data_IF_350267037745
#
_entry.id   IF_350267037745
#
_cell.length_a   1.000
_cell.length_b   1.000
_cell.length_c   1.000
_cell.angle_alpha   90.00
_cell.angle_beta   90.00
_cell.angle_gamma   90.00
#
_symmetry.space_group_name_H-M   'P 1'
#
loop_
_entity.id
_entity.type
_entity.pdbx_description
1 polymer ?
#
# COMPACT_ATOMS: atom_id res chain seq x y z
N UNK A 1 6.50 -10.76 -14.71
CA UNK A 1 5.72 -10.30 -15.13
C UNK A 1 4.28 -9.94 -15.03
N UNK A 2 4.09 -9.00 -15.35
CA UNK A 2 2.77 -7.87 -14.59
C UNK A 2 1.41 -7.32 -16.02
N UNK A 3 0.25 -7.74 -15.77
CA UNK A 3 -0.22 -7.59 -16.94
C UNK A 3 -1.74 -6.85 -16.16
N UNK A 4 -2.22 -5.89 -16.65
CA UNK A 4 -3.51 -5.07 -16.28
C UNK A 4 -4.65 -5.64 -17.11
N UNK A 5 -5.68 -6.59 -16.72
CA UNK A 5 -6.84 -6.51 -17.45
C UNK A 5 -7.97 -6.13 -16.84
N UNK A 6 -9.07 -6.09 -17.88
CA UNK A 6 -10.29 -5.64 -17.16
C UNK A 6 -10.73 -7.02 -16.19
N UNK A 7 -12.09 -6.41 -15.22
CA UNK A 7 -12.78 -7.68 -14.68
C UNK A 7 -13.38 -8.53 -14.84
N UNK A 8 -14.04 -8.19 -16.20
CA UNK A 8 -14.61 -9.13 -16.83
C UNK A 8 -14.13 -10.14 -17.77
N UNK A 9 -12.75 -9.64 -18.56
CA UNK A 9 -12.24 -10.81 -18.74
C UNK A 9 -11.71 -11.25 -17.73
N UNK A 10 -11.30 -11.22 -16.52
CA UNK A 10 -10.66 -12.03 -15.35
C UNK A 10 -11.57 -12.98 -15.14
N UNK A 11 -12.68 -12.53 -14.96
CA UNK A 11 -13.76 -13.59 -14.49
C UNK A 11 -14.03 -14.36 -15.60
N UNK A 12 -14.27 -14.14 -17.02
CA UNK A 12 -14.01 -15.02 -17.95
C UNK A 12 -13.16 -15.98 -18.23
N UNK A 13 -12.00 -15.44 -18.20
CA UNK A 13 -11.10 -16.77 -18.39
C UNK A 13 -10.56 -17.67 -16.98
N UNK A 14 -10.75 -16.70 -15.39
CA UNK A 14 -10.42 -17.05 -14.17
C UNK A 14 -11.47 -18.84 -14.35
N UNK A 15 -12.54 -18.79 -13.77
CA UNK A 15 -13.42 -19.97 -13.87
C UNK A 15 -13.34 -21.40 -14.86
N UNK A 16 -13.57 -21.01 -16.40
CA UNK A 16 -13.23 -22.13 -17.14
C UNK A 16 -12.05 -22.54 -17.22
N UNK A 17 -11.08 -21.70 -17.16
CA UNK A 17 -9.63 -22.28 -17.59
C UNK A 17 -9.04 -23.11 -16.04
N UNK A 18 -10.00 -23.01 -14.72
CA UNK A 18 -9.67 -24.11 -13.41
C UNK A 18 -10.51 -25.03 -13.72
N UNK A 19 -11.71 -24.86 -14.23
CA UNK A 19 -12.92 -26.04 -14.40
C UNK A 19 -12.00 -26.87 -15.13
N UNK A 20 -11.17 -26.30 -17.11
CA UNK A 20 -11.02 -27.21 -17.82
C UNK A 20 -9.48 -28.14 -16.77
N UNK A 21 -8.66 -27.10 -16.60
CA UNK A 21 -7.58 -28.09 -16.06
C UNK A 21 -8.05 -29.09 -15.08
N UNK A 22 -8.88 -28.82 -14.21
CA UNK A 22 -9.40 -29.54 -12.85
C UNK A 22 -9.53 -30.98 -13.72
N UNK A 23 -10.34 -30.64 -15.58
CA UNK A 23 -11.02 -31.64 -15.65
C UNK A 23 -9.58 -32.43 -16.34
N UNK A 24 -9.38 -31.79 -16.94
CA UNK A 24 -7.77 -32.53 -17.46
C UNK A 24 -6.76 -33.51 -16.93
N UNK A 25 -6.36 -33.06 -15.40
CA UNK A 25 -5.93 -33.51 -14.53
C UNK A 25 -6.79 -35.16 -14.15
N UNK A 26 -8.02 -34.84 -13.78
CA UNK A 26 -9.32 -35.97 -13.62
C UNK A 26 -9.02 -37.04 -14.93
N UNK A 27 -8.64 -36.63 -15.91
CA UNK A 27 -9.04 -37.63 -17.19
C UNK A 27 -7.29 -38.08 -17.06
N UNK A 28 -6.38 -37.44 -17.11
CA UNK A 28 -5.11 -38.07 -17.07
C UNK A 28 -4.79 -38.93 -15.51
N UNK A 29 -5.62 -38.54 -14.18
CA UNK A 29 -5.48 -39.77 -13.24
C UNK A 29 -6.62 -40.86 -13.55
N UNK A 30 -7.37 -40.72 -14.22
CA UNK A 30 -8.72 -41.96 -14.68
C UNK A 30 -7.37 -42.75 -15.41
N UNK A 31 -6.79 -42.22 -16.61
CA UNK A 31 -6.38 -42.88 -17.69
C UNK A 31 -4.86 -43.64 -17.24
N UNK A 32 -4.06 -43.01 -16.00
CA UNK A 32 -3.21 -43.64 -14.84
C UNK A 32 -3.43 -45.01 -14.33
N UNK A 33 -4.68 -44.53 -13.85
CA UNK A 33 -5.22 -45.55 -12.65
C UNK A 33 -5.73 -47.32 -14.26
N UNK A 34 -6.22 -46.74 -15.30
CA UNK A 34 -6.35 -47.54 -16.03
C UNK A 34 -5.43 -48.26 -16.30
N UNK A 35 -4.01 -47.58 -16.81
CA UNK A 35 -3.19 -49.02 -16.91
C UNK A 35 -2.23 -49.58 -15.41
N UNK A 36 -2.92 -49.40 -14.62
CA UNK A 36 -2.47 -50.57 -13.47
C UNK A 36 -3.96 -51.26 -13.68
N UNK A 37 -4.87 -51.54 -14.41
CA UNK A 37 -6.26 -52.19 -14.49
C UNK A 37 -7.70 -51.94 -13.30
N UNK A 38 -7.40 -50.93 -12.88
CA UNK A 38 -8.10 -50.54 -11.69
C UNK A 38 -9.27 -50.16 -12.49
N UNK A 39 -10.91 -50.73 -12.26
CA UNK A 39 -11.80 -50.56 -12.77
C UNK A 39 -12.83 -49.56 -12.33
N UNK A 40 -13.21 -48.23 -12.74
CA UNK A 40 -13.42 -47.53 -12.30
C UNK A 40 -14.90 -47.38 -12.82
N UNK A 41 -16.01 -47.16 -12.13
CA UNK A 41 -17.56 -46.83 -12.41
C UNK A 41 -17.18 -45.04 -12.14
N UNK A 42 -18.27 -44.97 -13.13
CA UNK A 42 -18.74 -43.18 -13.09
C UNK A 42 -18.99 -42.60 -11.38
N UNK A 43 -19.28 -43.36 -10.60
CA UNK A 43 -19.21 -42.59 -9.25
C UNK A 43 -17.74 -42.04 -9.03
N UNK A 44 -16.79 -43.57 -8.77
CA UNK A 44 -15.36 -43.09 -8.42
C UNK A 44 -14.42 -42.25 -8.98
N UNK A 45 -15.61 -41.96 -10.97
CA UNK A 45 -14.87 -41.07 -11.23
C UNK A 45 -14.69 -39.18 -10.65
N UNK A 46 -16.30 -39.47 -10.34
CA UNK A 46 -16.77 -37.84 -9.52
C UNK A 46 -15.98 -38.02 -8.35
N UNK A 47 -15.67 -39.25 -7.30
CA UNK A 47 -14.83 -39.07 -6.17
C UNK A 47 -13.21 -38.52 -6.50
N UNK A 48 -12.34 -39.38 -7.47
CA UNK A 48 -11.40 -38.72 -8.55
C UNK A 48 -11.37 -37.05 -8.52
N UNK A 49 -12.57 -36.37 -8.96
CA UNK A 49 -12.69 -35.06 -9.13
C UNK A 49 -12.78 -34.57 -8.25
N UNK A 50 -13.47 -34.67 -7.82
CA UNK A 50 -13.87 -33.65 -5.97
C UNK A 50 -11.97 -34.00 -5.12
N UNK A 51 -11.39 -35.31 -5.14
CA UNK A 51 -10.04 -34.55 -4.69
C UNK A 51 -9.04 -34.08 -5.28
N UNK A 52 -9.76 -34.37 -6.24
CA UNK A 52 -8.29 -33.28 -7.53
C UNK A 52 -8.73 -32.06 -7.81
N UNK A 53 -9.94 -31.66 -7.33
CA UNK A 53 -10.28 -30.36 -7.41
C UNK A 53 -9.66 -29.22 -6.69
N UNK A 54 -9.85 -29.61 -5.36
CA UNK A 54 -8.67 -28.75 -3.87
C UNK A 54 -6.99 -28.11 -4.98
N UNK A 55 -6.54 -29.39 -4.88
CA UNK A 55 -4.95 -29.10 -5.02
C UNK A 55 -5.10 -28.45 -6.53
N UNK A 56 -5.80 -28.59 -7.31
CA UNK A 56 -5.88 -27.75 -8.30
C UNK A 56 -6.13 -26.97 -8.82
N UNK A 57 -6.98 -25.74 -7.80
CA UNK A 57 -7.46 -24.98 -7.84
C UNK A 57 -6.40 -23.92 -6.60
N UNK A 58 -5.50 -24.50 -5.71
CA UNK A 58 -4.36 -24.21 -4.96
C UNK A 58 -3.69 -23.86 -5.91
N UNK A 59 -3.01 -24.87 -6.54
CA UNK A 59 -2.28 -24.62 -7.51
C UNK A 59 -2.31 -23.74 -8.56
N UNK A 60 -3.17 -23.25 -9.24
CA UNK A 60 -3.57 -21.88 -9.99
C UNK A 60 -3.39 -20.62 -9.42
N UNK A 61 -4.26 -20.69 -8.30
CA UNK A 61 -4.29 -19.54 -7.61
C UNK A 61 -2.87 -18.94 -7.03
N UNK A 62 -1.92 -20.03 -6.73
CA UNK A 62 -0.28 -19.91 -6.47
C UNK A 62 0.14 -19.35 -7.96
N UNK A 63 -0.29 -19.65 -8.84
CA UNK A 63 0.89 -19.31 -10.05
C UNK A 63 0.85 -17.66 -10.40
N UNK A 64 -0.01 -16.87 -9.94
CA UNK A 64 -0.33 -15.36 -9.66
C UNK A 64 -0.56 -14.59 -8.97
N UNK A 65 0.50 -13.60 -8.26
CA UNK A 65 -0.41 -12.63 -7.28
C UNK A 65 -1.56 -12.06 -8.04
N UNK A 66 -2.62 -11.24 -7.32
CA UNK A 66 -3.69 -10.57 -7.83
C UNK A 66 -4.18 -9.08 -6.84
N UNK A 67 -4.60 -7.95 -7.73
CA UNK A 67 -4.36 -7.23 -7.38
C UNK A 67 -5.90 -6.23 -7.74
N UNK A 68 -6.89 -5.81 -7.07
CA UNK A 68 -7.80 -4.86 -7.39
C UNK A 68 -7.30 -3.64 -7.86
N UNK A 69 -7.46 -3.34 -8.44
CA UNK A 69 -6.89 -1.81 -8.95
C UNK A 69 -7.84 -0.76 -8.58
N UNK A 70 -7.77 0.74 -8.07
CA UNK A 70 -8.75 1.21 -8.17
C UNK A 70 -8.67 3.09 -9.44
N UNK A 71 -9.21 3.52 -9.33
CA UNK A 71 -8.66 4.53 -10.93
C UNK A 71 -7.85 5.16 -10.14
N UNK A 72 -7.49 5.41 -9.23
CA UNK A 72 -6.18 6.40 -8.78
C UNK A 72 -5.06 5.68 -8.06
N UNK A 73 -5.02 4.34 -8.43
CA UNK A 73 -3.72 3.75 -8.78
C UNK A 73 -2.97 3.70 -9.51
N UNK A 74 -1.60 3.65 -9.37
CA UNK A 74 -0.67 3.77 -10.39
C UNK A 74 0.54 2.63 -10.03
N UNK A 75 0.55 1.45 -11.10
CA UNK A 75 1.20 0.08 -11.14
C UNK A 75 2.62 0.70 -11.63
N UNK A 76 3.42 0.58 -10.34
CA UNK A 76 5.03 0.42 -10.74
C UNK A 76 5.46 -0.70 -11.13
N UNK A 77 6.44 -1.51 -11.72
CA UNK A 77 6.35 -2.71 -11.80
C UNK A 77 8.41 -2.62 -11.62
N UNK A 78 8.42 -4.29 -10.92
CA UNK A 78 10.35 -4.30 -10.53
C UNK A 78 10.84 -3.50 -11.46
N UNK A 79 10.72 -3.66 -13.01
CA UNK A 79 11.62 -2.94 -13.96
C UNK A 79 11.66 -1.41 -14.11
N UNK A 80 10.38 -1.17 -13.34
CA UNK A 80 10.51 0.81 -13.07
C UNK A 80 9.48 1.10 -14.24
N UNK A 81 8.54 0.14 -14.76
CA UNK A 81 7.79 -0.01 -15.85
C UNK A 81 6.50 1.13 -15.26
N UNK A 82 5.95 2.14 -15.60
CA UNK A 82 4.47 2.66 -14.99
C UNK A 82 3.54 1.91 -16.40
N UNK A 83 2.86 1.02 -15.71
CA UNK A 83 2.02 0.70 -16.37
C UNK A 83 0.08 1.22 -16.04
N UNK A 84 -0.53 2.35 -16.91
CA UNK A 84 -1.62 3.03 -16.68
C UNK A 84 -2.32 2.11 -17.81
N UNK A 85 -3.41 2.30 -16.53
CA UNK A 85 -5.17 1.68 -17.32
C UNK A 85 -5.57 2.11 -17.12
N UNK A 86 -6.81 2.62 -18.57
CA UNK A 86 -8.28 3.10 -19.25
C UNK A 86 -9.47 1.96 -18.76
N UNK A 87 -9.13 0.88 -17.25
CA UNK A 87 -10.43 0.52 -17.47
C UNK A 87 -10.98 0.77 -16.01
N UNK A 88 -12.29 0.80 -15.76
CA UNK A 88 -12.95 0.97 -14.37
C UNK A 88 -12.95 -0.61 -13.92
N UNK A 89 -12.29 -0.54 -12.87
CA UNK A 89 -11.78 -1.84 -11.82
C UNK A 89 -11.46 -2.57 -12.63
N UNK A 90 -9.92 -2.61 -12.53
CA UNK A 90 -8.91 -3.43 -13.16
C UNK A 90 -8.49 -4.53 -12.53
N UNK A 91 -8.23 -5.76 -12.65
CA UNK A 91 -7.44 -6.41 -11.91
C UNK A 91 -5.80 -6.30 -12.34
N UNK A 92 -5.37 -6.87 -11.42
CA UNK A 92 -3.43 -6.61 -11.72
C UNK A 92 -3.54 -7.68 -11.79
N UNK A 93 -2.42 -8.78 -12.93
CA UNK A 93 -1.93 -10.19 -12.32
C UNK A 93 -0.83 -9.87 -12.68
N UNK A 94 -0.06 -10.46 -11.30
CA UNK A 94 1.72 -10.35 -11.14
C UNK A 94 2.05 -11.51 -10.85
N UNK A 95 3.41 -11.99 -11.30
CA UNK A 95 4.16 -12.55 -10.83
C UNK A 95 5.58 -11.87 -10.38
N UNK A 96 5.96 -10.81 -10.55
CA UNK A 96 6.63 -9.79 -10.25
C UNK A 96 6.55 -9.59 -8.73
N UNK A 97 7.80 -10.33 -7.42
CA UNK A 97 7.53 -10.11 -6.13
C UNK A 97 8.03 -8.53 -5.86
N UNK A 98 8.28 -7.89 -6.61
CA UNK A 98 8.70 -6.87 -6.65
C UNK A 98 7.68 -5.48 -7.01
N UNK A 99 6.64 -5.56 -7.27
CA UNK A 99 5.38 -4.75 -7.57
C UNK A 99 5.20 -3.81 -6.57
N UNK A 100 5.40 -2.41 -6.96
CA UNK A 100 4.53 -1.85 -6.06
C UNK A 100 3.29 -0.96 -6.67
N UNK A 101 2.32 -0.91 -5.81
CA UNK A 101 0.52 -0.73 -6.45
C UNK A 101 0.56 0.99 -5.64
N UNK A 102 1.08 1.92 -6.13
CA UNK A 102 1.07 3.31 -5.90
C UNK A 102 -0.58 4.27 -5.79
N UNK A 103 -0.92 4.95 -4.74
CA UNK A 103 -1.90 5.46 -4.89
C UNK A 103 -1.55 6.92 -3.97
N UNK A 104 -1.40 7.96 -4.46
CA UNK A 104 -1.42 9.64 -4.57
C UNK A 104 -2.41 10.16 -3.87
N UNK A 105 -2.29 10.73 -2.67
CA UNK A 105 -3.51 11.34 -2.30
C UNK A 105 -4.05 12.64 -3.21
N UNK A 106 -5.32 12.51 -3.86
CA UNK A 106 -6.04 13.05 -4.77
C UNK A 106 -6.05 14.79 -4.28
N UNK A 107 -6.51 14.54 -2.62
CA UNK A 107 -6.97 15.96 -2.11
C UNK A 107 -6.02 16.08 -1.14
N UNK A 108 -6.24 17.79 -0.69
CA UNK A 108 -5.25 18.06 0.63
C UNK A 108 -5.88 17.44 1.53
N UNK A 109 -5.17 17.09 3.13
CA UNK A 109 -6.17 16.68 4.57
C UNK A 109 -5.37 17.95 5.04
N UNK A 110 -5.96 17.80 6.58
CA UNK A 110 -5.66 18.40 7.39
C UNK A 110 -5.31 17.85 9.00
N UNK A 111 -4.21 17.43 8.99
CA UNK A 111 -4.05 16.79 10.54
C UNK A 111 -3.41 17.58 11.62
N UNK A 112 -4.86 17.22 12.64
CA UNK A 112 -4.35 17.95 13.78
C UNK A 112 -3.59 17.34 14.95
N UNK A 113 -2.59 18.42 15.46
CA UNK A 113 -1.76 17.43 16.49
C UNK A 113 -1.65 18.74 17.51
N UNK A 114 -1.83 17.31 18.71
CA UNK A 114 -1.14 17.95 20.05
C UNK A 114 -0.12 18.14 20.63
N UNK A 115 0.56 19.42 20.74
CA UNK A 115 1.97 19.89 20.75
C UNK A 115 2.37 19.50 22.42
N UNK A 116 1.75 20.05 23.36
CA UNK A 116 1.31 20.05 24.91
C UNK A 116 -0.03 20.69 25.46
N UNK A 117 -0.48 20.32 27.07
CA UNK A 117 -1.72 20.52 27.08
C UNK A 117 -2.32 21.67 26.71
N UNK A 118 -1.51 23.33 26.82
CA UNK A 118 -1.96 24.68 26.00
C UNK A 118 -1.95 24.41 24.76
N UNK A 119 -1.18 24.20 23.95
CA UNK A 119 -0.54 23.74 22.73
C UNK A 119 -0.92 23.13 21.59
N UNK A 120 -1.97 23.39 20.58
CA UNK A 120 -2.12 22.57 19.35
C UNK A 120 -2.04 23.62 17.95
N UNK A 121 -1.87 22.54 17.06
CA UNK A 121 -1.58 22.93 15.36
C UNK A 121 -2.01 22.32 14.71
N UNK A 122 -2.51 22.74 13.30
CA UNK A 122 -2.87 21.54 12.27
C UNK A 122 -1.48 21.07 11.25
N UNK A 123 -1.55 20.41 10.60
CA UNK A 123 -0.92 20.16 9.49
C UNK A 123 -1.53 19.79 8.32
N UNK A 124 -1.48 20.81 7.47
CA UNK A 124 -2.39 21.09 6.00
C UNK A 124 -0.87 20.39 4.84
N UNK A 125 -1.60 18.81 4.37
CA UNK A 125 -1.13 17.94 3.27
C UNK A 125 -1.62 18.41 2.43
N UNK A 126 -0.31 18.88 1.71
CA UNK A 126 -1.37 19.18 0.17
C UNK A 126 -0.35 18.04 -0.99
N UNK A 127 -1.35 17.75 -2.84
CA UNK A 127 -1.68 16.81 -3.05
C UNK A 127 0.38 16.67 -3.59
N UNK A 128 0.99 15.97 -3.92
CA UNK A 128 2.62 16.03 -4.05
C UNK A 128 2.66 14.88 -5.74
N UNK A 129 3.18 15.19 -6.46
CA UNK A 129 3.49 14.39 -7.75
C UNK A 129 5.07 13.96 -7.63
N UNK A 130 5.46 13.18 -7.14
CA UNK A 130 6.87 12.48 -7.26
C UNK A 130 7.27 11.50 -8.47
N UNK A 131 8.39 11.95 -8.52
CA UNK A 131 8.69 10.78 -9.78
C UNK A 131 9.25 9.48 -9.33
N UNK A 132 9.24 8.21 -10.09
CA UNK A 132 9.22 7.14 -9.62
C UNK A 132 10.53 6.23 -8.49
N UNK A 133 11.96 7.29 -8.73
CA UNK A 133 12.66 6.82 -8.24
C UNK A 133 12.54 7.24 -6.79
N UNK A 134 11.87 8.51 -6.53
CA UNK A 134 11.45 8.88 -5.73
C UNK A 134 10.29 8.02 -4.50
N UNK A 135 9.37 7.19 -5.01
CA UNK A 135 8.35 6.60 -4.42
C UNK A 135 9.25 5.27 -3.94
N UNK A 136 9.93 4.73 -4.83
CA UNK A 136 10.53 3.57 -4.19
C UNK A 136 11.09 3.82 -3.45
N UNK A 137 12.11 5.17 -3.09
CA UNK A 137 13.14 5.23 -2.13
C UNK A 137 12.39 5.29 -0.89
N UNK A 138 11.31 6.05 -1.36
CA UNK A 138 10.33 5.73 0.33
C UNK A 138 9.49 4.72 0.95
N UNK A 139 9.31 3.97 -0.30
CA UNK A 139 8.59 2.81 0.17
C UNK A 139 9.84 1.58 0.31
N UNK A 140 10.92 2.03 -0.12
CA UNK A 140 12.40 1.14 0.91
C UNK A 140 11.99 1.42 2.31
N UNK A 141 12.53 2.74 2.76
CA UNK A 141 12.41 3.28 3.90
C UNK A 141 11.21 2.51 4.59
N UNK A 142 9.98 2.74 3.98
CA UNK A 142 8.81 2.71 4.45
C UNK A 142 8.90 1.00 5.30
N UNK A 143 9.36 -0.19 4.41
CA UNK A 143 9.33 -1.21 4.72
C UNK A 143 10.81 -1.91 5.46
N UNK A 144 11.54 -0.45 5.90
CA UNK A 144 12.53 -1.02 6.99
C UNK A 144 12.23 -0.37 8.10
N UNK A 145 11.09 0.29 8.65
CA UNK A 145 11.36 1.40 9.50
C UNK A 145 9.67 0.76 10.11
N UNK A 146 8.98 0.30 9.25
CA UNK A 146 7.82 -0.12 9.95
C UNK A 146 7.40 -1.57 10.00
N UNK A 147 7.28 -2.47 11.21
CA UNK A 147 6.66 -3.81 11.39
C UNK A 147 5.29 -4.06 11.10
N UNK A 148 4.67 -3.56 10.01
CA UNK A 148 3.31 -3.94 9.18
C UNK A 148 3.93 -4.05 8.17
N UNK A 149 3.13 -5.36 8.78
CA UNK A 149 3.33 -6.64 6.91
C UNK A 149 1.84 -6.22 6.57
N UNK A 150 2.04 -5.14 5.60
CA UNK A 150 1.30 -4.76 4.53
C UNK A 150 1.21 -6.19 4.08
N UNK A 151 0.35 -6.67 2.87
CA UNK A 151 0.40 -7.55 1.75
C UNK A 151 1.03 -6.55 0.85
N UNK A 152 2.57 -7.51 0.53
CA UNK A 152 3.45 -6.89 -0.53
C UNK A 152 3.52 -5.70 -1.21
N UNK A 153 2.48 -5.03 -1.84
CA UNK A 153 2.56 -4.76 -2.47
C UNK A 153 1.38 -3.40 -2.89
N UNK A 154 1.02 -2.75 -1.92
CA UNK A 154 1.01 -1.53 -1.65
C UNK A 154 1.26 -0.39 -1.33
N UNK A 155 1.83 0.66 -1.90
CA UNK A 155 2.59 1.82 -1.07
C UNK A 155 1.56 2.90 -1.13
N UNK A 156 1.42 3.68 -0.45
CA UNK A 156 0.77 4.99 -0.26
C UNK A 156 1.52 6.01 0.09
N UNK A 157 2.15 7.15 -0.28
CA UNK A 157 2.32 8.72 -0.23
C UNK A 157 1.38 9.08 1.80
N UNK A 158 0.26 8.41 1.41
CA UNK A 158 -0.29 8.71 3.22
C UNK A 158 0.08 7.62 3.84
N UNK A 159 0.59 6.58 4.10
CA UNK A 159 1.35 5.38 4.69
C UNK A 159 2.58 6.03 5.21
N UNK A 160 3.40 6.57 4.04
CA UNK A 160 4.51 6.54 4.50
C UNK A 160 4.86 8.27 5.41
N UNK A 161 3.69 9.66 5.04
CA UNK A 161 3.33 10.51 5.72
C UNK A 161 3.12 9.96 7.15
N UNK A 162 2.25 8.78 7.32
CA UNK A 162 1.26 8.73 8.63
C UNK A 162 2.00 7.97 9.65
N UNK A 163 3.34 7.30 9.44
CA UNK A 163 3.55 5.99 10.10
C UNK A 163 5.07 6.38 10.20
N UNK A 164 5.30 7.74 9.31
CA UNK A 164 7.03 7.62 9.44
C UNK A 164 7.16 8.98 9.71
N UNK A 165 6.42 10.25 9.25
CA UNK A 165 6.97 11.56 8.91
C UNK A 165 5.99 12.05 10.03
N UNK A 166 4.89 12.11 10.07
CA UNK A 166 4.17 12.99 11.28
C UNK A 166 4.58 12.41 12.47
N UNK A 167 5.10 10.96 13.02
CA UNK A 167 5.51 10.97 14.46
C UNK A 167 6.39 11.53 14.62
N UNK A 168 7.53 11.55 13.48
CA UNK A 168 8.57 12.21 13.70
C UNK A 168 8.73 13.82 13.98
N UNK A 169 7.99 14.09 13.26
CA UNK A 169 7.27 15.65 13.28
C UNK A 169 6.81 16.11 14.74
N UNK A 170 5.76 15.04 14.64
CA UNK A 170 4.88 15.64 16.48
C UNK A 170 6.38 15.56 17.47
N UNK A 171 7.27 14.34 17.79
CA UNK A 171 8.02 14.10 18.59
C UNK A 171 9.10 14.98 18.54
N UNK A 172 9.52 15.92 16.93
CA UNK A 172 10.33 17.23 17.38
C UNK A 172 9.64 18.17 18.12
N UNK A 173 8.58 18.33 17.55
CA UNK A 173 7.28 19.46 17.29
C UNK A 173 7.05 19.85 19.35
N UNK A 174 6.87 18.42 20.05
CA UNK A 174 6.60 18.30 21.17
C UNK A 174 7.84 18.87 22.65
N UNK A 175 8.93 18.16 21.88
CA UNK A 175 10.23 18.68 22.23
C UNK A 175 10.60 20.01 22.42
N UNK A 176 10.57 20.47 21.13
CA UNK A 176 10.57 22.25 21.05
C UNK A 176 9.63 22.88 21.50
N UNK A 177 8.49 22.28 21.56
CA UNK A 177 7.46 23.28 22.36
C UNK A 177 7.76 23.48 23.82
N UNK A 178 8.11 22.06 24.38
CA UNK A 178 8.12 21.82 25.78
C UNK A 178 9.68 22.35 26.30
N UNK A 179 10.92 22.92 25.23
CA UNK A 179 12.16 23.91 25.55
C UNK A 179 11.37 25.15 25.88
N UNK A 180 10.59 25.58 25.03
CA UNK A 180 9.86 26.48 25.03
C UNK A 180 9.20 27.09 25.50
N UNK A 181 8.21 26.37 26.03
CA UNK A 181 8.07 26.32 27.20
C UNK A 181 8.86 26.81 28.75
N UNK A 182 9.48 25.99 28.46
CA UNK A 182 10.55 25.67 29.78
C UNK A 182 11.37 27.44 29.72
N UNK A 183 11.62 27.71 28.92
CA UNK A 183 12.06 29.18 28.77
C UNK A 183 11.54 30.14 29.37
N UNK A 184 9.75 30.29 28.52
CA UNK A 184 9.46 30.90 28.68
C UNK A 184 9.24 31.24 30.02
N UNK A 185 8.74 30.28 30.71
CA UNK A 185 8.16 30.22 32.10
C UNK A 185 9.43 30.64 33.07
N UNK A 186 10.52 30.97 32.66
CA UNK A 186 11.80 31.48 33.28
C UNK A 186 11.37 33.15 32.88
N UNK A 187 11.22 33.35 31.74
CA UNK A 187 11.31 35.16 30.95
C UNK A 187 10.38 36.22 31.49
N UNK A 188 8.99 35.17 31.89
CA UNK A 188 7.99 36.18 31.84
C UNK A 188 7.39 37.21 30.95
N UNK A 189 7.41 36.55 29.34
CA UNK A 189 6.77 37.10 28.13
C UNK A 189 5.55 37.21 28.44
N UNK A 190 4.48 38.25 27.81
CA UNK A 190 3.46 38.25 27.48
C UNK A 190 3.17 37.05 26.25
N UNK A 191 1.49 36.66 26.58
CA UNK A 191 1.31 35.15 25.76
C UNK A 191 0.77 35.51 24.46
N UNK A 192 0.57 36.66 23.88
CA UNK A 192 0.83 36.67 22.44
C UNK A 192 2.11 36.74 21.75
N UNK A 193 2.66 37.18 22.46
CA UNK A 193 4.57 37.49 22.05
C UNK A 193 4.87 35.64 21.77
N UNK A 194 4.69 35.29 22.88
CA UNK A 194 4.84 33.66 23.36
C UNK A 194 4.35 32.56 22.18
N UNK A 195 3.07 32.84 21.49
CA UNK A 195 2.09 32.53 20.19
C UNK A 195 2.92 32.34 19.58
N UNK A 196 3.46 33.87 18.73
CA UNK A 196 4.05 33.84 17.82
C UNK A 196 5.41 33.51 17.36
N UNK A 197 6.22 33.26 18.58
CA UNK A 197 7.29 33.11 18.56
C UNK A 197 7.17 31.32 18.51
N UNK A 198 6.42 30.56 19.50
CA UNK A 198 6.86 29.16 19.15
C UNK A 198 5.95 28.54 17.64
N UNK A 199 4.81 29.52 17.37
CA UNK A 199 4.69 29.62 15.37
C UNK A 199 5.75 29.61 14.66
N UNK A 200 6.67 30.20 14.98
CA UNK A 200 7.95 30.89 14.23
C UNK A 200 8.41 29.89 14.00
N UNK A 201 8.87 29.11 15.43
CA UNK A 201 9.95 28.25 15.36
C UNK A 201 9.28 26.90 15.42
N UNK A 202 8.42 26.41 15.72
CA UNK A 202 7.99 25.32 14.76
C UNK A 202 7.57 25.12 13.47
N UNK A 203 7.77 26.52 12.63
CA UNK A 203 7.84 26.91 11.22
C UNK A 203 8.85 26.26 10.80
N UNK A 204 10.26 26.81 11.45
CA UNK A 204 11.66 26.76 11.32
C UNK A 204 11.45 25.16 11.33
N UNK A 205 11.50 24.01 12.29
CA UNK A 205 11.38 23.03 12.68
C UNK A 205 10.88 21.88 11.34
N UNK A 206 9.77 22.17 11.25
CA UNK A 206 9.13 21.77 9.93
C UNK A 206 10.19 21.82 8.86
N UNK A 207 10.56 22.82 8.61
CA UNK A 207 11.59 23.75 7.66
C UNK A 207 12.32 22.46 7.15
N UNK A 208 12.97 21.67 8.27
CA UNK A 208 14.38 20.81 8.48
C UNK A 208 13.76 19.57 8.63
N UNK A 209 12.39 19.31 8.29
CA UNK A 209 11.96 17.68 8.77
C UNK A 209 11.45 17.09 7.04
N UNK A 210 11.91 16.70 6.30
CA UNK A 210 11.35 16.51 4.97
C UNK A 210 10.41 16.89 4.14
N UNK A 211 9.79 18.18 4.99
CA UNK A 211 8.82 18.90 4.32
C UNK A 211 8.47 19.61 2.87
N UNK A 212 9.84 19.91 2.11
CA UNK A 212 9.62 19.66 0.54
C UNK A 212 9.04 18.82 -0.54
N UNK A 213 9.46 17.63 0.32
CA UNK A 213 8.99 16.19 -0.20
C UNK A 213 7.63 16.03 -0.28
N UNK A 214 6.73 16.52 0.75
CA UNK A 214 5.33 16.11 1.42
C UNK A 214 4.35 17.66 1.01
N UNK A 215 5.34 18.43 0.50
CA UNK A 215 4.45 19.75 0.41
C UNK A 215 3.37 20.44 1.62
N UNK A 216 4.15 20.04 2.98
CA UNK A 216 3.22 20.97 4.10
C UNK A 216 3.25 22.37 4.79
N UNK A 217 2.38 22.31 5.38
CA UNK A 217 2.18 23.78 5.54
C UNK A 217 1.48 23.70 7.41
N UNK A 218 1.92 24.18 8.27
CA UNK A 218 1.46 24.53 9.58
C UNK A 218 -0.02 25.64 9.50
N UNK A 219 -0.99 25.06 9.47
CA UNK A 219 -2.33 26.11 9.97
C UNK A 219 -2.77 26.35 11.13
N UNK A 220 -3.48 27.12 11.87
CA UNK A 220 -4.46 27.69 13.21
C UNK A 220 -5.12 26.57 13.28
#
# INVERSE_FOLDING_TARGET
>A
MTIIIPEWVYTLLNIPSKTIFTLLCTVLTVLFLKLFKIELNKWMVSIVFLIIMIPAHMFISNQYSQAWLHDHMTVITGSNEILEHSYENPVLLTTDDDLILFTEFPYEEVIPMQLTDDYSTNILVKPVILDVESIRYLQQIHSKTTDIEYEFQFFSLGYYLMDIIIPKLQNELENEAANLEFFLNEQQFKQEEVNELVKQHLHKVLDNTEMELFNLEIID
#
